data_IF_217899482697
#
_entry.id   IF_217899482697
#
_cell.length_a   1.000
_cell.length_b   1.000
_cell.length_c   1.000
_cell.angle_alpha   90.00
_cell.angle_beta   90.00
_cell.angle_gamma   90.00
#
_symmetry.space_group_name_H-M   'P 1'
#
loop_
_entity.id
_entity.type
_entity.pdbx_description
1 polymer ?
#
# COMPACT_ATOMS: atom_id res chain seq x y z
N UNK A 1 6.41 -16.24 0.19
CA UNK A 1 5.63 -16.75 -0.78
C UNK A 1 5.62 -16.45 -2.35
N UNK A 2 4.96 -17.36 -3.39
CA UNK A 2 5.34 -16.99 -4.93
C UNK A 2 5.17 -15.57 -4.87
N UNK A 3 5.71 -14.73 -6.48
CA UNK A 3 5.82 -14.04 -7.19
C UNK A 3 4.19 -13.87 -7.49
N UNK A 4 3.26 -12.91 -7.10
CA UNK A 4 1.65 -12.49 -8.03
C UNK A 4 2.14 -12.68 -9.34
N UNK A 5 0.70 -12.72 -10.29
CA UNK A 5 0.91 -12.82 -11.71
C UNK A 5 1.38 -10.98 -12.02
N UNK A 6 1.10 -10.89 -13.43
CA UNK A 6 1.92 -9.89 -13.91
C UNK A 6 0.63 -8.27 -13.08
N UNK A 7 1.10 -7.75 -12.83
CA UNK A 7 0.52 -6.57 -12.51
C UNK A 7 -0.44 -5.68 -13.27
N UNK A 8 -1.11 -5.08 -12.69
CA UNK A 8 -2.40 -4.40 -13.94
C UNK A 8 -1.72 -3.80 -14.95
N UNK A 9 -1.35 -2.56 -14.04
CA UNK A 9 -0.49 -1.64 -14.80
C UNK A 9 1.03 -1.53 -14.32
N UNK A 10 1.74 -0.72 -15.09
CA UNK A 10 3.50 -1.17 -15.05
C UNK A 10 3.66 -0.27 -13.40
N UNK A 11 4.41 -2.04 -13.43
CA UNK A 11 4.98 -1.93 -11.61
C UNK A 11 5.84 -0.60 -10.98
N UNK A 12 5.72 -0.10 -9.86
CA UNK A 12 6.75 1.44 -9.34
C UNK A 12 7.50 0.60 -8.87
N UNK A 13 8.74 1.63 -8.78
CA UNK A 13 10.08 0.53 -8.61
C UNK A 13 10.55 1.81 -7.20
N UNK A 14 10.53 0.91 -6.29
CA UNK A 14 11.32 1.78 -5.01
C UNK A 14 12.30 1.36 -4.50
N UNK A 15 13.44 2.62 -4.06
CA UNK A 15 14.77 1.63 -3.38
C UNK A 15 14.50 1.83 -1.92
N UNK A 16 14.60 0.80 -1.63
CA UNK A 16 14.45 0.86 0.21
C UNK A 16 15.59 1.71 0.63
N UNK A 17 15.57 1.95 1.80
CA UNK A 17 16.88 2.14 2.59
C UNK A 17 17.61 1.30 3.75
N UNK A 18 18.69 1.37 3.78
CA UNK A 18 19.49 0.04 4.78
C UNK A 18 19.24 0.79 6.00
N UNK A 19 20.33 0.19 7.36
CA UNK A 19 20.01 0.43 7.99
C UNK A 19 20.43 1.76 8.87
N UNK A 20 21.52 2.26 8.09
CA UNK A 20 22.52 3.79 8.65
C UNK A 20 21.62 4.60 7.61
N UNK A 21 20.28 4.17 7.18
CA UNK A 21 20.14 5.57 5.85
C UNK A 21 20.43 5.17 4.24
N UNK A 22 21.49 4.35 4.30
CA UNK A 22 22.28 4.01 3.02
C UNK A 22 21.10 3.90 1.88
N UNK A 23 21.55 3.71 0.30
CA UNK A 23 20.67 2.96 -0.31
C UNK A 23 20.52 1.58 0.18
N UNK A 24 19.45 0.62 -0.11
CA UNK A 24 18.96 -0.58 0.31
C UNK A 24 18.66 -1.35 -0.92
N UNK A 25 18.17 -2.30 -0.91
CA UNK A 25 17.35 -3.02 -1.87
C UNK A 25 16.27 -1.97 -2.91
N UNK A 26 16.30 -2.35 -4.75
CA UNK A 26 15.00 -2.20 -5.09
C UNK A 26 13.80 -3.07 -4.71
N UNK A 27 12.42 -2.88 -4.67
CA UNK A 27 11.28 -3.63 -4.77
C UNK A 27 10.73 -2.80 -5.61
N UNK A 28 10.03 -4.18 -6.39
CA UNK A 28 9.23 -3.40 -7.11
C UNK A 28 7.35 -3.60 -6.56
N UNK A 29 6.53 -2.52 -6.54
CA UNK A 29 5.47 -2.75 -6.50
C UNK A 29 4.25 -2.37 -7.68
N UNK A 30 3.29 -3.58 -7.16
CA UNK A 30 2.24 -4.01 -8.27
C UNK A 30 1.33 -3.85 -7.80
N UNK A 31 0.10 -4.28 -8.46
CA UNK A 31 -1.52 -4.38 -7.77
C UNK A 31 -2.15 -5.42 -9.08
N UNK A 32 -3.03 -6.01 -8.50
CA UNK A 32 -3.79 -7.06 -9.37
C UNK A 32 -4.89 -5.79 -10.04
N UNK A 33 -5.79 -6.33 -11.25
CA UNK A 33 -6.64 -6.07 -12.07
C UNK A 33 -7.61 -5.63 -11.12
N UNK A 34 -8.06 -4.82 -10.48
CA UNK A 34 -9.36 -4.25 -9.86
C UNK A 34 -10.55 -4.87 -10.39
N UNK A 35 -11.33 -5.52 -9.44
CA UNK A 35 -12.97 -6.28 -9.98
C UNK A 35 -13.99 -4.81 -9.32
N UNK A 36 -14.68 -4.88 -10.03
CA UNK A 36 -15.73 -3.84 -9.80
C UNK A 36 -17.25 -4.20 -9.16
N UNK A 37 -17.22 -4.33 -8.17
CA UNK A 37 -18.78 -4.09 -7.54
C UNK A 37 -19.79 -3.29 -8.01
N UNK A 38 -20.97 -4.23 -8.15
CA UNK A 38 -22.58 -3.41 -8.81
C UNK A 38 -22.60 -2.18 -7.42
N UNK A 39 -22.57 -1.88 -6.25
CA UNK A 39 -22.54 -0.59 -5.35
C UNK A 39 -21.39 0.31 -5.72
N UNK A 40 -20.23 -0.06 -6.39
CA UNK A 40 -19.05 0.75 -7.23
C UNK A 40 -18.01 0.50 -6.57
N UNK A 41 -17.60 0.01 -5.52
CA UNK A 41 -17.02 -0.63 -5.01
C UNK A 41 -15.70 -1.25 -5.70
N UNK A 42 -14.17 -0.72 -5.91
CA UNK A 42 -12.81 -1.39 -6.65
C UNK A 42 -12.47 -2.24 -5.31
N UNK A 43 -12.20 -3.59 -5.75
CA UNK A 43 -11.42 -4.58 -4.60
C UNK A 43 -10.14 -4.93 -5.86
N UNK A 44 -8.47 -4.54 -5.20
CA UNK A 44 -7.82 -5.09 -5.87
C UNK A 44 -6.80 -5.09 -4.66
N UNK A 45 -5.39 -6.20 -5.11
CA UNK A 45 -4.06 -6.66 -4.38
C UNK A 45 -3.06 -5.76 -4.14
N UNK A 46 -2.80 -5.05 -3.39
CA UNK A 46 -1.35 -4.41 -3.68
C UNK A 46 -0.26 -5.34 -3.56
N UNK A 47 0.94 -5.63 -3.94
CA UNK A 47 2.11 -6.38 -3.37
C UNK A 47 3.58 -6.00 -3.79
N UNK A 48 4.21 -5.93 -3.02
CA UNK A 48 5.57 -5.44 -3.21
C UNK A 48 6.53 -6.97 -3.37
N UNK A 49 7.27 -6.56 -4.32
CA UNK A 49 8.03 -8.14 -4.65
C UNK A 49 9.51 -7.70 -4.53
N UNK A 50 10.51 -8.81 -4.65
CA UNK A 50 11.88 -8.85 -4.93
C UNK A 50 12.14 -10.22 -5.82
N UNK A 51 13.18 -10.50 -6.00
CA UNK A 51 13.43 -11.46 -7.45
C UNK A 51 13.33 -12.89 -6.66
N UNK A 52 12.82 -13.18 -5.47
CA UNK A 52 12.51 -14.54 -4.70
C UNK A 52 10.85 -14.43 -4.60
N UNK A 53 10.18 -13.03 -4.71
CA UNK A 53 9.09 -12.89 -4.29
C UNK A 53 8.04 -12.03 -3.93
N UNK A 54 7.52 -12.33 -3.28
CA UNK A 54 6.50 -11.13 -2.59
C UNK A 54 7.67 -10.78 -1.07
N UNK A 55 7.74 -9.74 -1.04
CA UNK A 55 8.77 -9.51 0.52
C UNK A 55 8.22 -9.26 1.76
N UNK A 56 8.66 -9.61 2.47
CA UNK A 56 8.01 -9.60 4.27
C UNK A 56 7.93 -7.74 4.10
N UNK A 57 6.83 -7.45 5.08
CA UNK A 57 6.70 -6.02 5.46
C UNK A 57 7.86 -5.81 6.39
N UNK A 58 8.42 -6.50 6.88
CA UNK A 58 9.29 -5.93 8.02
C UNK A 58 10.50 -4.87 6.95
N UNK A 59 10.78 -5.41 5.74
CA UNK A 59 11.57 -4.45 4.61
C UNK A 59 10.91 -3.53 4.50
N UNK A 60 10.16 -2.89 4.33
CA UNK A 60 9.59 -1.81 4.38
C UNK A 60 9.32 -0.22 6.10
N UNK A 61 9.52 -1.48 6.88
CA UNK A 61 9.39 -1.20 8.67
C UNK A 61 10.32 0.73 8.43
N UNK A 62 10.04 1.55 9.26
CA UNK A 62 10.42 2.41 9.76
C UNK A 62 12.35 2.01 10.13
N UNK A 63 13.14 2.63 9.73
CA UNK A 63 14.64 2.92 9.88
C UNK A 63 14.98 2.38 11.45
N UNK A 64 14.11 3.31 12.48
CA UNK A 64 14.44 3.00 13.73
C UNK A 64 13.71 1.29 14.49
N UNK A 65 13.11 0.80 13.30
CA UNK A 65 12.80 -0.72 13.55
C UNK A 65 11.02 -0.42 12.94
N UNK A 66 10.37 -2.49 13.34
CA UNK A 66 8.65 -2.02 13.37
C UNK A 66 8.29 -1.25 14.33
N UNK A 67 7.45 -0.23 14.14
CA UNK A 67 6.30 -0.45 15.40
C UNK A 67 5.32 -1.48 15.83
N UNK A 68 4.77 -0.96 17.28
CA UNK A 68 3.75 -2.21 17.91
C UNK A 68 2.80 -2.53 17.30
N UNK A 69 2.09 -1.40 16.12
CA UNK A 69 0.63 -0.87 15.15
C UNK A 69 1.13 -2.19 13.95
N UNK A 70 -0.05 -2.71 13.75
CA UNK A 70 0.37 -3.62 12.42
C UNK A 70 0.72 -3.06 11.19
N UNK A 71 1.59 -3.17 10.19
CA UNK A 71 1.84 -2.47 9.01
C UNK A 71 0.98 -1.57 8.32
N UNK A 72 -0.04 -2.35 8.14
CA UNK A 72 -1.30 -1.68 7.73
C UNK A 72 -1.98 -0.55 8.05
N UNK A 73 -2.18 -0.79 9.62
CA UNK A 73 -2.32 1.03 10.46
C UNK A 73 -1.54 2.19 9.44
N UNK A 74 -0.28 1.76 9.52
CA UNK A 74 0.87 3.15 9.03
C UNK A 74 0.87 3.09 7.59
N UNK A 75 0.83 2.13 6.60
CA UNK A 75 0.71 2.20 4.97
C UNK A 75 -0.39 2.72 4.83
N UNK A 76 -1.47 2.43 5.47
CA UNK A 76 -3.48 2.34 5.16
C UNK A 76 -3.08 4.07 5.52
N UNK A 77 -3.06 4.07 6.48
CA UNK A 77 -2.79 6.04 6.60
C UNK A 77 -2.17 7.17 5.55
N UNK A 78 -0.81 6.72 5.46
CA UNK A 78 -0.51 7.28 4.01
C UNK A 78 -0.77 7.19 2.98
N UNK A 79 -1.41 5.85 2.44
CA UNK A 79 -2.65 5.19 1.25
C UNK A 79 -3.32 6.60 0.96
N UNK A 80 -4.43 6.53 1.83
CA UNK A 80 -5.48 7.13 2.44
C UNK A 80 -5.31 8.94 2.50
N UNK A 81 -4.51 9.33 2.82
CA UNK A 81 -4.09 10.22 2.87
C UNK A 81 -3.62 10.73 1.40
N UNK A 82 -2.87 10.43 0.97
CA UNK A 82 -2.14 10.24 -0.55
C UNK A 82 -3.40 10.46 -1.78
N UNK A 83 -4.81 9.49 -1.89
CA UNK A 83 -5.92 9.38 -2.15
C UNK A 83 -7.27 10.08 -1.91
N UNK A 84 -6.83 11.16 -1.23
CA UNK A 84 -7.49 12.11 -0.67
C UNK A 84 -8.26 13.18 -1.35
N UNK A 85 -9.62 13.54 -1.40
CA UNK A 85 -9.94 14.25 -3.09
C UNK A 85 -10.39 13.47 -3.76
N UNK A 86 -9.98 11.72 -4.01
CA UNK A 86 -10.13 11.46 -5.02
C UNK A 86 -11.39 10.24 -4.72
N UNK A 87 -11.10 10.10 -3.44
CA UNK A 87 -12.14 8.76 -2.97
C UNK A 87 -13.45 9.36 -2.38
N UNK A 88 -14.85 8.87 -2.78
CA UNK A 88 -16.31 9.11 -2.27
C UNK A 88 -16.09 8.91 -0.62
N UNK A 89 -16.47 9.88 0.29
CA UNK A 89 -17.12 9.64 1.46
C UNK A 89 -18.56 9.79 2.21
N UNK A 90 -18.37 9.52 3.03
CA UNK A 90 -20.14 8.77 3.94
C UNK A 90 -19.75 9.43 5.24
N UNK A 91 -20.68 10.02 6.00
CA UNK A 91 -20.25 10.94 7.47
C UNK A 91 -19.06 11.21 7.53
N UNK A 92 -18.54 12.03 6.48
CA UNK A 92 -17.26 12.65 6.36
C UNK A 92 -15.94 11.90 6.52
N UNK A 93 -16.10 10.47 5.80
CA UNK A 93 -15.28 9.47 6.40
C UNK A 93 -15.19 8.86 4.77
N UNK A 94 -13.40 8.89 4.24
CA UNK A 94 -13.14 8.29 3.32
C UNK A 94 -13.32 6.91 3.00
N UNK A 95 -14.01 6.31 1.64
CA UNK A 95 -14.52 5.21 1.15
C UNK A 95 -13.23 4.28 0.91
N UNK A 96 -12.44 4.49 2.12
CA UNK A 96 -11.33 2.92 1.37
C UNK A 96 -11.13 1.87 3.13
N UNK A 97 -10.69 0.63 2.92
CA UNK A 97 -10.41 -0.05 3.19
C UNK A 97 -9.21 -1.10 2.99
N UNK A 98 -8.58 -1.51 4.05
CA UNK A 98 -7.61 -1.77 4.34
C UNK A 98 -7.31 -3.01 4.61
N UNK A 99 -6.98 -4.14 4.31
CA UNK A 99 -6.59 -5.78 5.12
C UNK A 99 -4.96 -6.06 4.92
N UNK A 100 -4.77 -7.01 5.51
CA UNK A 100 -3.61 -7.83 5.43
C UNK A 100 -3.51 -9.26 6.04
N UNK A 101 -3.48 -10.03 4.72
CA UNK A 101 -3.55 -12.02 6.31
C UNK A 101 -2.67 -11.18 7.59
N UNK A 102 -3.49 -12.09 8.11
CA UNK A 102 -2.63 -12.28 9.61
C UNK A 102 -1.43 -12.31 9.53
N UNK A 103 -0.73 -12.26 10.69
CA UNK A 103 0.68 -12.89 10.73
C UNK A 103 0.60 -14.16 11.64
N UNK A 104 1.66 -14.66 10.95
CA UNK A 104 2.21 -16.50 11.73
C UNK A 104 2.38 -16.14 12.94
N UNK A 105 3.04 -15.32 13.74
CA UNK A 105 2.72 -14.54 15.06
C UNK A 105 2.23 -13.06 15.65
N UNK A 106 1.21 -13.00 15.89
CA UNK A 106 0.73 -11.63 16.13
C UNK A 106 1.72 -10.96 17.49
N UNK A 107 2.26 -11.30 17.73
CA UNK A 107 3.85 -10.45 18.82
C UNK A 107 4.62 -9.81 17.88
N UNK A 108 4.62 -10.43 16.62
CA UNK A 108 5.32 -9.66 15.60
C UNK A 108 4.89 -9.59 14.62
N UNK A 109 3.75 -7.75 14.32
CA UNK A 109 2.94 -7.68 13.51
C UNK A 109 3.07 -7.86 12.14
N UNK A 110 4.95 -7.41 12.32
CA UNK A 110 5.42 -6.69 10.99
C UNK A 110 5.87 -8.20 10.36
N UNK A 111 6.18 -9.15 10.78
CA UNK A 111 6.44 -10.90 9.97
C UNK A 111 5.27 -11.51 9.17
N UNK A 112 5.14 -10.52 8.05
CA UNK A 112 3.98 -11.31 7.12
C UNK A 112 4.11 -10.61 5.68
N UNK A 113 3.92 -11.08 4.73
CA UNK A 113 3.91 -10.70 3.44
C UNK A 113 3.89 -9.52 3.26
N UNK A 114 4.35 -8.76 2.34
CA UNK A 114 3.84 -7.23 1.92
C UNK A 114 2.45 -7.62 0.48
N UNK A 115 1.44 -7.27 1.74
CA UNK A 115 0.27 -8.12 0.59
C UNK A 115 -0.90 -7.12 1.26
N UNK A 116 -1.08 -5.86 0.28
CA UNK A 116 -2.74 -5.48 0.92
C UNK A 116 -3.64 -5.81 0.33
N UNK A 117 -4.78 -6.24 0.94
CA UNK A 117 -6.14 -6.29 0.01
C UNK A 117 -7.03 -4.87 -0.07
N UNK A 118 -7.10 -3.89 -0.93
CA UNK A 118 -7.58 -2.83 -0.74
C UNK A 118 -9.09 -2.98 -1.57
N UNK A 119 -10.09 -2.14 -0.68
CA UNK A 119 -11.36 -1.88 -1.04
C UNK A 119 -11.12 -0.31 -1.19
N UNK A 120 -11.56 0.40 -2.33
CA UNK A 120 -11.89 1.88 -2.52
C UNK A 120 -13.01 2.48 -2.93
N UNK A 121 -14.06 3.25 -2.68
CA UNK A 121 -14.85 3.81 -3.80
C UNK A 121 -14.57 4.56 -4.20
N UNK A 122 -14.65 5.30 -5.62
CA UNK A 122 -14.24 6.41 -6.27
C UNK A 122 -14.84 7.71 -5.90
N UNK A 123 -15.08 9.01 -5.48
CA UNK A 123 -16.08 9.56 -5.79
C UNK A 123 -16.52 9.91 -7.23
N UNK A 124 -18.02 9.92 -7.76
CA UNK A 124 -18.94 9.69 -8.49
C UNK A 124 -17.99 10.64 -9.89
N UNK A 125 -17.89 12.00 -9.59
CA UNK A 125 -17.34 12.70 -10.38
C UNK A 125 -16.10 12.22 -10.73
N UNK A 126 -14.83 11.91 -10.20
CA UNK A 126 -13.72 11.67 -10.32
C UNK A 126 -13.52 10.43 -11.49
N UNK A 127 -14.48 9.31 -10.74
CA UNK A 127 -14.60 7.79 -11.63
C UNK A 127 -15.68 8.34 -12.70
N UNK A 128 -16.25 9.23 -12.98
CA UNK A 128 -16.60 9.20 -14.42
C UNK A 128 -15.71 10.30 -15.38
N UNK A 129 -14.73 10.83 -14.90
CA UNK A 129 -13.72 11.48 -15.92
C UNK A 129 -12.04 10.62 -16.04
N UNK A 130 -12.22 10.25 -15.19
CA UNK A 130 -10.98 9.30 -15.30
C UNK A 130 -10.80 7.92 -15.86
N UNK A 131 -10.34 7.40 -16.64
CA UNK A 131 -9.65 6.14 -17.08
C UNK A 131 -9.17 4.79 -15.90
N UNK A 132 -9.96 3.64 -16.02
CA UNK A 132 -9.42 2.79 -15.04
C UNK A 132 -7.91 2.68 -14.48
N UNK A 133 -7.27 2.59 -16.27
CA UNK A 133 -6.02 2.67 -15.77
C UNK A 133 -4.96 3.92 -15.20
N UNK A 134 -5.89 5.23 -14.96
CA UNK A 134 -5.24 6.62 -14.01
C UNK A 134 -5.71 6.16 -12.94
N UNK A 135 -6.82 5.73 -12.69
CA UNK A 135 -7.23 5.62 -10.98
C UNK A 135 -6.12 4.22 -10.33
N UNK A 136 -6.23 3.24 -11.12
CA UNK A 136 -5.33 2.48 -10.97
C UNK A 136 -3.53 2.79 -10.38
N UNK A 137 -3.37 3.88 -11.49
CA UNK A 137 -2.05 4.77 -11.48
C UNK A 137 -2.07 5.60 -9.98
N UNK A 138 -2.55 6.04 -9.42
CA UNK A 138 -2.90 6.93 -8.40
C UNK A 138 -3.18 5.68 -7.35
N UNK A 139 -3.74 4.76 -7.15
CA UNK A 139 -3.61 3.55 -6.66
C UNK A 139 -1.90 3.47 -5.88
N UNK A 140 -1.45 2.87 -7.05
CA UNK A 140 0.06 2.58 -7.20
C UNK A 140 1.07 3.04 -6.67
N UNK A 141 1.01 4.61 -6.78
CA UNK A 141 1.30 5.83 -6.86
C UNK A 141 2.05 6.16 -5.25
N UNK A 142 0.00 6.13 -5.13
CA UNK A 142 -0.04 6.34 -3.27
C UNK A 142 0.67 5.15 -2.46
N UNK A 143 0.83 4.37 -3.23
CA UNK A 143 1.22 2.69 -2.33
C UNK A 143 2.35 2.61 -2.78
N UNK A 144 3.44 3.37 -3.36
CA UNK A 144 4.95 3.62 -3.73
C UNK A 144 4.94 4.87 -2.73
N UNK A 145 4.34 5.20 -2.48
CA UNK A 145 4.92 6.62 -1.06
C UNK A 145 4.77 6.44 0.16
N UNK A 146 3.76 5.37 -0.23
CA UNK A 146 3.96 4.74 1.72
C UNK A 146 4.59 3.55 1.82
N UNK A 147 4.83 2.91 1.00
CA UNK A 147 6.41 2.73 1.21
C UNK A 147 7.76 3.06 1.59
N UNK A 148 7.90 4.15 0.90
CA UNK A 148 9.01 5.29 1.10
C UNK A 148 8.63 6.02 2.12
N UNK A 149 7.71 6.79 2.35
CA UNK A 149 7.73 7.16 3.90
C UNK A 149 7.81 6.16 5.04
N UNK A 150 6.85 5.15 4.98
CA UNK A 150 7.30 4.44 6.07
C UNK A 150 8.49 3.43 6.46
N UNK A 151 9.27 3.46 5.05
CA UNK A 151 10.46 3.33 5.00
C UNK A 151 11.68 4.08 5.66
N UNK A 152 11.20 5.51 5.93
CA UNK A 152 12.18 7.08 6.32
C UNK A 152 12.27 6.58 7.66
N UNK A 153 12.97 7.63 7.90
CA UNK A 153 13.18 7.59 9.53
C UNK A 153 12.02 7.97 10.39
N UNK A 154 11.82 7.39 11.86
CA UNK A 154 10.40 7.74 12.25
C UNK A 154 10.45 8.63 12.83
N UNK A 155 9.35 9.79 12.53
CA UNK A 155 8.99 10.94 12.73
C UNK A 155 8.71 11.18 14.02
N UNK A 156 9.73 10.93 15.02
CA UNK A 156 9.43 11.12 16.63
C UNK A 156 8.69 12.59 16.24
N UNK A 157 7.55 12.98 16.57
CA UNK A 157 6.98 14.30 16.87
C UNK A 157 5.72 14.84 16.18
N UNK A 158 4.48 14.36 16.70
CA UNK A 158 3.31 15.68 17.30
C UNK A 158 2.29 15.16 17.93
N UNK A 159 2.81 15.14 18.93
CA UNK A 159 1.34 15.00 19.99
C UNK A 159 0.77 16.25 20.28
#
# INVERSE_FOLDING_TARGET
MPRPGPSFIREERVRLRGPDGSPGPEVLLGMNEPSIMDDGWWLTTLWGVDETGVIEATMVAPLAGPPPEQPVSLLGRILAGALSGLLDQEDGRQLIRLRMLPADDESRPWRRPLLLWLAVRWDPVRGAVMRPNELAREILRAFARSVEVANGPSSSGQA
#
